data_IF_695614921450
#
_entry.id   IF_695614921450
#
_cell.length_a   1.000
_cell.length_b   1.000
_cell.length_c   1.000
_cell.angle_alpha   90.00
_cell.angle_beta   90.00
_cell.angle_gamma   90.00
#
_symmetry.space_group_name_H-M   'P 1'
#
loop_
_entity.id
_entity.type
_entity.pdbx_description
1 polymer ?
#
# COMPACT_ATOMS: atom_id res chain seq x y z
N UNK A 1 6.92 0.13 2.11
CA UNK A 1 5.82 0.79 1.21
C UNK A 1 4.73 0.12 1.46
N UNK A 2 4.50 -1.11 1.69
CA UNK A 2 2.78 -1.93 2.22
C UNK A 2 2.54 -1.44 3.43
N UNK A 3 3.73 -1.46 4.52
CA UNK A 3 3.34 -0.28 5.72
C UNK A 3 2.51 1.36 5.90
N UNK A 4 3.61 1.75 5.02
CA UNK A 4 3.10 2.66 4.50
C UNK A 4 1.32 3.52 3.80
N UNK A 5 1.35 2.25 3.01
CA UNK A 5 0.29 2.13 2.07
C UNK A 5 -0.98 1.77 3.23
N UNK A 6 -0.76 1.23 4.33
CA UNK A 6 -1.89 0.98 5.50
C UNK A 6 -1.89 2.33 6.48
N UNK A 7 -1.07 2.89 6.64
CA UNK A 7 -1.05 3.88 7.61
C UNK A 7 -1.73 5.04 6.70
N UNK A 8 -1.87 5.13 5.51
CA UNK A 8 -2.13 6.81 4.63
C UNK A 8 -3.23 6.17 4.37
N UNK A 9 -3.78 4.97 4.02
CA UNK A 9 -5.35 4.61 3.65
C UNK A 9 -6.30 4.61 5.21
N UNK A 10 -5.34 4.32 5.74
CA UNK A 10 -6.33 4.60 7.51
C UNK A 10 -6.51 5.81 7.67
N UNK A 11 -5.23 7.19 7.30
CA UNK A 11 -5.45 8.22 7.77
C UNK A 11 -6.27 9.27 6.49
N UNK A 12 -6.34 8.50 5.27
CA UNK A 12 -7.59 8.69 4.37
C UNK A 12 -8.93 8.40 4.96
N UNK A 13 -9.04 7.28 6.10
CA UNK A 13 -10.33 7.03 6.18
C UNK A 13 -10.87 7.97 7.14
N UNK A 14 -9.98 8.13 8.42
CA UNK A 14 -10.25 8.78 9.09
C UNK A 14 -10.93 10.43 9.34
N UNK A 15 -10.16 10.84 7.96
CA UNK A 15 -10.28 12.48 7.54
C UNK A 15 -11.35 11.76 6.73
N UNK A 16 -11.91 11.11 5.84
CA UNK A 16 -13.56 10.91 5.09
C UNK A 16 -14.42 11.35 6.04
N UNK A 17 -14.05 10.11 7.65
CA UNK A 17 -15.28 10.18 8.19
C UNK A 17 -15.53 11.92 9.00
N UNK A 18 -14.52 12.25 9.68
CA UNK A 18 -14.52 13.54 9.93
C UNK A 18 -14.43 14.92 9.25
N UNK A 19 -14.29 14.45 7.79
CA UNK A 19 -15.18 15.38 6.87
C UNK A 19 -16.94 15.08 6.91
N UNK A 20 -16.89 14.04 6.66
CA UNK A 20 -18.55 13.58 6.87
C UNK A 20 -19.59 13.90 7.78
N UNK A 21 -18.43 14.31 8.80
CA UNK A 21 -19.15 14.28 10.27
C UNK A 21 -19.75 16.08 10.13
N UNK A 22 -18.17 16.96 9.75
CA UNK A 22 -18.62 18.45 9.96
C UNK A 22 -19.47 18.64 8.61
N UNK A 23 -19.39 18.36 7.55
CA UNK A 23 -20.09 18.56 6.51
C UNK A 23 -21.92 18.09 7.24
N UNK A 24 -22.24 17.55 8.17
CA UNK A 24 -23.52 17.26 8.42
C UNK A 24 -23.90 18.29 9.40
N UNK A 25 -22.65 19.02 9.98
CA UNK A 25 -22.80 19.91 11.48
C UNK A 25 -22.63 21.49 11.27
N UNK A 26 -22.42 21.26 9.28
CA UNK A 26 -21.58 23.23 9.03
C UNK A 26 -23.24 23.08 8.50
N UNK A 27 -24.24 22.49 7.97
CA UNK A 27 -25.65 22.56 7.71
C UNK A 27 -26.75 23.22 8.77
N UNK A 28 -26.54 23.29 9.80
CA UNK A 28 -26.78 23.38 11.44
C UNK A 28 -26.56 24.57 11.59
N UNK A 29 -24.96 25.11 11.43
CA UNK A 29 -24.09 25.80 12.35
C UNK A 29 -22.85 26.11 11.20
N UNK A 30 -22.88 27.58 10.80
CA UNK A 30 -22.70 28.07 9.32
C UNK A 30 -20.79 28.12 10.01
N UNK A 31 -20.83 28.57 11.05
CA UNK A 31 -19.23 28.55 11.75
C UNK A 31 -18.32 27.60 11.54
N UNK A 32 -19.01 26.02 11.68
CA UNK A 32 -18.05 24.64 11.19
C UNK A 32 -17.29 24.97 9.74
N UNK A 33 -18.05 25.85 9.03
CA UNK A 33 -17.55 25.87 7.68
C UNK A 33 -16.07 25.85 6.91
N UNK A 34 -15.36 26.82 7.88
CA UNK A 34 -13.88 27.11 7.84
C UNK A 34 -13.30 25.65 7.84
N UNK A 35 -13.67 25.20 9.28
CA UNK A 35 -13.08 23.82 9.84
C UNK A 35 -13.44 22.43 8.77
N UNK A 36 -14.67 22.41 8.31
CA UNK A 36 -14.98 21.52 6.98
C UNK A 36 -14.32 21.91 5.95
N UNK A 37 -13.65 22.83 4.82
CA UNK A 37 -12.71 23.09 4.09
C UNK A 37 -11.65 22.75 4.43
N UNK A 38 -10.91 23.50 5.71
CA UNK A 38 -9.26 22.59 6.33
C UNK A 38 -9.50 21.40 6.30
N UNK A 39 -10.71 20.34 6.71
CA UNK A 39 -10.44 18.63 6.61
C UNK A 39 -10.60 18.54 5.13
N UNK A 40 -11.40 19.05 4.18
CA UNK A 40 -11.27 18.54 3.19
C UNK A 40 -10.12 18.53 2.19
N UNK A 41 -9.15 19.82 2.69
CA UNK A 41 -7.82 19.76 1.98
C UNK A 41 -6.94 18.12 2.57
N UNK A 42 -7.05 17.80 3.89
CA UNK A 42 -6.33 17.08 4.14
C UNK A 42 -6.82 15.70 3.67
N UNK A 43 -7.88 15.73 3.39
CA UNK A 43 -8.69 14.45 2.84
C UNK A 43 -7.75 14.09 1.27
N UNK A 44 -7.86 15.30 0.65
CA UNK A 44 -6.97 15.23 -0.81
C UNK A 44 -6.09 15.47 -0.53
N UNK A 45 -5.24 15.38 0.46
CA UNK A 45 -3.59 15.63 0.73
C UNK A 45 -3.57 13.88 0.91
N UNK A 46 -4.23 13.74 1.98
CA UNK A 46 -4.31 11.83 2.25
C UNK A 46 -4.71 11.32 0.62
N UNK A 47 -5.15 11.14 0.24
CA UNK A 47 -6.07 10.61 -1.48
C UNK A 47 -4.63 10.80 -2.29
N UNK A 48 -3.82 12.25 -2.48
CA UNK A 48 -2.84 11.99 -3.44
C UNK A 48 -1.72 11.29 -2.44
N UNK A 49 -1.46 11.07 -1.58
CA UNK A 49 -0.56 10.41 -1.27
C UNK A 49 -0.81 8.81 -1.02
N UNK A 50 -1.94 8.18 -1.40
CA UNK A 50 -2.02 7.06 -1.90
C UNK A 50 -1.89 6.79 -2.67
N UNK A 51 -2.73 7.79 -3.89
CA UNK A 51 -2.32 7.72 -5.44
C UNK A 51 -0.94 7.61 -5.65
N UNK A 52 -0.01 8.12 -5.56
CA UNK A 52 1.78 8.06 -5.51
C UNK A 52 1.80 6.62 -4.83
N UNK A 53 1.65 6.06 -3.67
CA UNK A 53 2.21 4.96 -3.04
C UNK A 53 1.64 3.84 -3.86
N UNK A 54 0.08 3.50 -4.57
CA UNK A 54 -0.53 2.75 -5.11
C UNK A 54 0.28 2.69 -6.90
N UNK A 55 0.73 3.84 -7.31
CA UNK A 55 1.37 4.02 -8.51
C UNK A 55 3.13 3.12 -8.12
N UNK A 56 3.70 3.50 -7.29
CA UNK A 56 5.12 2.75 -7.12
C UNK A 56 4.91 1.47 -6.95
N UNK A 57 3.95 1.06 -6.28
CA UNK A 57 3.64 -0.45 -5.86
C UNK A 57 3.48 -1.16 -7.16
N UNK A 58 2.87 -0.43 -8.48
CA UNK A 58 2.13 -1.16 -9.48
C UNK A 58 3.53 -0.90 -10.23
N UNK A 59 3.88 -0.38 -10.82
CA UNK A 59 5.33 -0.05 -11.48
C UNK A 59 6.63 -1.29 -10.80
N UNK A 60 6.71 -1.33 -9.62
CA UNK A 60 7.51 -2.13 -8.88
C UNK A 60 7.47 -3.25 -8.93
N UNK A 61 6.02 -3.88 -8.71
CA UNK A 61 5.44 -5.48 -8.11
C UNK A 61 4.67 -5.78 -9.36
N UNK A 62 4.19 -5.00 -10.01
CA UNK A 62 2.64 -5.29 -11.11
C UNK A 62 1.51 -5.32 -9.73
N UNK A 63 1.46 -5.25 -8.41
CA UNK A 63 0.24 -5.91 -8.32
C UNK A 63 0.27 -4.45 -6.55
N UNK A 64 -0.66 -4.21 -5.85
CA UNK A 64 -0.90 -4.01 -4.31
C UNK A 64 -2.23 -4.98 -3.67
N UNK A 65 -2.25 -5.81 -2.55
CA UNK A 65 -3.30 -5.67 -2.43
C UNK A 65 -4.52 -4.96 -1.73
N UNK A 66 -5.41 -5.66 -2.17
CA UNK A 66 -7.24 -4.37 -1.70
C UNK A 66 -6.76 -4.33 0.05
N UNK A 67 -6.95 -4.82 0.61
CA UNK A 67 -6.68 -5.38 2.24
C UNK A 67 -5.20 -5.28 2.71
N UNK A 68 -4.42 -4.69 3.50
CA UNK A 68 -2.94 -4.70 4.29
C UNK A 68 -3.34 -5.25 5.62
N UNK A 69 -3.86 -6.52 5.83
CA UNK A 69 -3.88 -7.23 7.37
C UNK A 69 -2.15 -7.53 8.07
N UNK A 70 -2.41 -7.88 9.06
CA UNK A 70 -1.05 -7.86 9.85
C UNK A 70 -0.20 -8.87 9.34
N UNK A 71 -1.16 -10.22 9.00
CA UNK A 71 -0.38 -11.41 8.18
C UNK A 71 0.32 -10.97 7.40
N UNK A 72 -0.40 -10.08 6.43
CA UNK A 72 0.22 -9.38 4.65
C UNK A 72 1.58 -8.91 5.24
N UNK A 73 1.77 -8.29 6.44
CA UNK A 73 2.78 -7.55 6.94
C UNK A 73 4.05 -8.11 7.27
N UNK A 74 3.22 -8.93 7.93
CA UNK A 74 4.54 -10.61 8.88
C UNK A 74 4.73 -11.57 7.85
N UNK A 75 3.98 -11.29 6.71
CA UNK A 75 5.19 -12.26 5.37
C UNK A 75 5.71 -11.67 4.55
N UNK A 76 5.32 -10.32 3.99
CA UNK A 76 6.22 -9.48 3.28
C UNK A 76 7.75 -9.33 4.44
N UNK A 77 7.38 -8.97 5.64
CA UNK A 77 8.98 -8.89 6.60
C UNK A 77 9.75 -10.34 6.80
N UNK A 78 9.11 -11.09 6.61
CA UNK A 78 9.73 -12.34 6.78
C UNK A 78 10.38 -12.71 5.05
N UNK A 79 9.55 -12.41 3.89
CA UNK A 79 10.28 -12.39 2.37
C UNK A 79 11.42 -11.61 2.52
N UNK A 80 11.32 -10.16 2.52
CA UNK A 80 12.70 -9.22 2.93
C UNK A 80 13.87 -9.75 3.80
N UNK A 81 13.33 -10.50 4.98
CA UNK A 81 14.47 -11.17 5.38
C UNK A 81 15.42 -12.54 5.22
N UNK A 82 14.32 -13.02 4.37
CA UNK A 82 14.47 -14.49 4.00
C UNK A 82 15.35 -13.99 2.33
N UNK A 83 14.94 -12.93 1.68
CA UNK A 83 16.13 -12.09 0.24
C UNK A 83 16.96 -11.72 0.97
N UNK A 84 17.62 -11.26 1.98
CA UNK A 84 18.48 -10.82 2.57
C UNK A 84 19.29 -11.55 2.85
N UNK A 85 19.31 -13.30 3.11
CA UNK A 85 19.85 -14.30 4.21
C UNK A 85 20.33 -15.09 2.61
N UNK A 86 19.66 -14.90 1.25
CA UNK A 86 19.82 -15.49 0.19
C UNK A 86 21.41 -15.16 0.14
N UNK A 87 22.23 -16.01 -0.15
CA UNK A 87 23.39 -15.84 -1.18
C UNK A 87 23.62 -16.07 -2.50
N UNK A 88 23.20 -15.56 -3.52
CA UNK A 88 23.34 -16.00 -5.41
C UNK A 88 24.29 -17.19 -5.27
N UNK A 89 24.15 -18.07 -5.81
CA UNK A 89 25.19 -19.11 -6.10
C UNK A 89 24.69 -19.89 -7.14
N UNK A 90 25.58 -19.11 -8.11
CA UNK A 90 25.48 -19.91 -9.91
C UNK A 90 26.70 -21.16 -9.70
N UNK A 91 25.73 -22.04 -10.47
CA UNK A 91 26.38 -23.20 -10.54
C UNK A 91 27.04 -23.03 -11.93
N UNK A 92 28.18 -24.01 -11.74
CA UNK A 92 29.50 -23.75 -13.21
C UNK A 92 29.43 -25.08 -13.59
N UNK A 93 28.66 -26.19 -13.00
CA UNK A 93 28.48 -27.70 -14.11
C UNK A 93 27.17 -27.25 -14.49
N UNK A 94 27.68 -27.75 -15.64
CA UNK A 94 26.83 -28.08 -17.00
C UNK A 94 25.80 -28.87 -16.47
N UNK A 95 24.25 -28.70 -16.67
CA UNK A 95 23.14 -29.56 -16.16
C UNK A 95 23.61 -30.61 -17.48
N UNK A 96 23.50 -32.11 -17.20
CA UNK A 96 23.17 -33.17 -18.03
C UNK A 96 21.93 -32.55 -19.48
N UNK A 97 22.10 -32.89 -20.27
CA UNK A 97 21.35 -32.66 -21.16
C UNK A 97 20.55 -33.68 -21.14
N UNK A 98 19.02 -33.34 -20.76
CA UNK A 98 17.88 -34.31 -20.88
C UNK A 98 18.04 -35.13 -22.29
N UNK A 99 18.18 -36.42 -22.34
CA UNK A 99 18.30 -37.32 -23.26
C UNK A 99 16.61 -37.73 -23.34
N UNK A 100 16.39 -36.64 -24.43
CA UNK A 100 15.29 -36.95 -25.50
C UNK A 100 14.93 -38.46 -25.62
N UNK A 101 13.98 -38.60 -25.10
CA UNK A 101 13.31 -40.40 -24.96
C UNK A 101 12.65 -40.40 -26.32
N UNK A 102 12.86 -41.02 -27.28
CA UNK A 102 12.60 -41.11 -28.51
C UNK A 102 11.78 -42.35 -28.44
N UNK A 103 10.66 -42.36 -28.49
CA UNK A 103 9.83 -43.54 -29.05
C UNK A 103 9.67 -44.21 -29.62
#
# INVERSE_FOLDING_TARGET
LYLLLREVREARSQTYYGLQLLNKASKEEHTLQATADETGGEYEYYTRKVWVIENILLERQGFFPEKITARVLEYMGEQIRKSKKKMMKISKRQRPKRKEICW
#
